data_IF_510988988728
#
_entry.id   IF_510988988728
#
_cell.length_a   1.000
_cell.length_b   1.000
_cell.length_c   1.000
_cell.angle_alpha   90.00
_cell.angle_beta   90.00
_cell.angle_gamma   90.00
#
_symmetry.space_group_name_H-M   'P 1'
#
loop_
_entity.id
_entity.type
_entity.pdbx_description
1 polymer ?
#
# COMPACT_ATOMS: atom_id res chain seq x y z
N UNK A 1 -22.44 -46.14 -12.09
CA UNK A 1 -21.14 -45.92 -12.68
C UNK A 1 -21.22 -43.76 -12.43
N UNK A 2 -20.52 -43.80 -10.94
CA UNK A 2 -20.59 -42.29 -10.29
C UNK A 2 -19.20 -41.64 -11.16
N UNK A 3 -19.02 -40.54 -11.07
CA UNK A 3 -17.95 -39.52 -11.42
C UNK A 3 -18.50 -38.28 -11.17
N UNK A 4 -16.86 -37.50 -10.81
CA UNK A 4 -16.87 -36.90 -9.68
C UNK A 4 -17.61 -35.48 -9.35
N UNK A 5 -17.71 -34.72 -8.08
CA UNK A 5 -18.19 -33.13 -8.06
C UNK A 5 -16.69 -32.44 -8.06
N UNK A 6 -17.15 -30.94 -8.69
CA UNK A 6 -16.04 -30.07 -8.98
C UNK A 6 -16.00 -29.88 -7.40
N UNK A 7 -14.91 -29.78 -6.73
CA UNK A 7 -14.45 -29.19 -5.34
C UNK A 7 -14.34 -27.48 -6.02
N UNK A 8 -15.57 -26.45 -5.36
CA UNK A 8 -15.12 -24.94 -4.97
C UNK A 8 -14.01 -24.86 -4.32
N UNK A 9 -12.89 -24.84 -5.03
CA UNK A 9 -11.47 -23.59 -4.03
C UNK A 9 -11.86 -22.56 -3.67
N UNK A 10 -12.49 -22.61 -2.70
CA UNK A 10 -12.60 -21.63 -1.58
C UNK A 10 -11.32 -20.67 -1.53
N UNK A 11 -10.94 -18.92 -2.28
CA UNK A 11 -9.64 -18.20 -2.18
C UNK A 11 -9.54 -18.31 -0.31
N UNK A 12 -9.16 -19.01 0.67
CA UNK A 12 -8.82 -18.28 1.85
C UNK A 12 -8.37 -17.85 1.98
N UNK A 13 -8.74 -16.28 2.00
CA UNK A 13 -8.05 -15.34 2.17
C UNK A 13 -7.32 -15.29 3.59
N UNK A 14 -6.00 -15.83 3.98
CA UNK A 14 -5.51 -15.92 5.28
C UNK A 14 -4.67 -14.80 6.15
N UNK A 15 -6.13 -14.29 6.93
CA UNK A 15 -5.80 -13.52 8.14
C UNK A 15 -4.76 -13.81 8.80
N UNK A 16 -3.10 -13.12 8.58
CA UNK A 16 -2.55 -13.52 10.17
C UNK A 16 -3.37 -13.43 11.41
N UNK A 17 -4.23 -13.96 11.55
CA UNK A 17 -4.52 -14.44 12.82
C UNK A 17 -3.75 -14.82 14.42
N UNK A 18 -2.98 -13.33 14.48
CA UNK A 18 -1.50 -14.11 15.47
C UNK A 18 -2.87 -14.61 17.09
N UNK A 19 -2.85 -16.17 16.71
CA UNK A 19 -3.52 -16.79 17.73
C UNK A 19 -2.71 -16.43 19.09
N UNK A 20 -2.93 -15.18 19.60
CA UNK A 20 -2.72 -15.08 20.86
C UNK A 20 -2.80 -16.01 22.24
N UNK A 21 -2.67 -16.88 23.00
CA UNK A 21 -3.12 -17.76 23.57
C UNK A 21 -4.01 -17.65 24.71
N UNK A 22 -4.02 -16.29 24.76
CA UNK A 22 -4.24 -15.63 26.26
C UNK A 22 -5.52 -15.23 26.47
N UNK A 23 -6.55 -15.51 27.62
CA UNK A 23 -7.64 -15.26 28.00
C UNK A 23 -8.56 -13.93 27.85
N UNK A 24 -9.51 -13.79 27.19
CA UNK A 24 -10.30 -12.79 27.39
C UNK A 24 -9.02 -10.98 26.67
N UNK A 25 -8.53 -11.25 26.16
CA UNK A 25 -7.47 -10.20 25.89
C UNK A 25 -8.31 -9.87 24.73
N UNK A 26 -9.65 -10.08 23.84
CA UNK A 26 -10.31 -9.95 23.06
C UNK A 26 -11.04 -8.03 22.76
N UNK A 27 -10.90 -8.43 24.38
CA UNK A 27 -12.07 -7.05 25.19
C UNK A 27 -11.15 -5.66 24.96
N UNK A 28 -9.70 -5.98 25.34
CA UNK A 28 -8.70 -5.18 25.37
C UNK A 28 -8.50 -4.61 23.48
N UNK A 29 -8.44 -6.02 22.55
CA UNK A 29 -8.19 -5.24 21.61
C UNK A 29 -9.49 -4.87 20.78
N UNK A 30 -10.59 -5.00 21.02
CA UNK A 30 -11.77 -4.66 20.79
C UNK A 30 -11.44 -3.07 21.01
N UNK A 31 -11.08 -2.31 22.14
CA UNK A 31 -11.32 -1.16 22.57
C UNK A 31 -9.98 -0.51 21.28
N UNK A 32 -9.24 -0.89 21.23
CA UNK A 32 -8.21 -0.63 20.14
C UNK A 32 -8.68 -0.58 18.64
N UNK A 33 -9.89 -1.14 17.77
CA UNK A 33 -10.31 -0.75 17.04
C UNK A 33 -11.21 0.31 16.55
N UNK A 34 -11.51 1.53 17.51
CA UNK A 34 -11.81 2.53 17.13
C UNK A 34 -10.47 3.70 17.15
N UNK A 35 -9.62 2.93 16.99
CA UNK A 35 -8.01 3.93 16.70
C UNK A 35 -7.78 4.29 15.48
N UNK A 36 -8.12 5.28 15.38
CA UNK A 36 -7.83 5.44 13.87
C UNK A 36 -6.51 7.01 13.80
N UNK A 37 -5.86 6.78 12.93
CA UNK A 37 -4.73 8.04 12.47
C UNK A 37 -5.46 8.86 11.65
N UNK A 38 -5.90 10.33 11.72
CA UNK A 38 -5.83 11.36 10.73
C UNK A 38 -4.74 11.99 10.35
N UNK A 39 -4.97 11.88 8.87
CA UNK A 39 -3.72 12.70 8.08
C UNK A 39 -4.67 13.93 7.37
N UNK A 40 -4.04 14.78 7.29
CA UNK A 40 -4.47 16.06 6.88
C UNK A 40 -6.17 16.13 7.20
N UNK A 41 -6.68 15.41 8.06
CA UNK A 41 -8.44 16.13 8.11
C UNK A 41 -9.43 14.63 8.05
N UNK A 42 -8.17 13.73 6.80
CA UNK A 42 -9.13 12.39 6.69
C UNK A 42 -8.80 11.38 7.18
N UNK A 43 -9.03 10.20 8.01
CA UNK A 43 -8.83 9.28 8.74
C UNK A 43 -8.85 7.91 8.18
N UNK A 44 -7.95 7.42 8.86
CA UNK A 44 -7.60 6.29 8.15
C UNK A 44 -7.78 5.04 9.25
N UNK A 45 -7.80 3.91 9.05
CA UNK A 45 -7.63 2.37 10.10
C UNK A 45 -6.60 2.02 10.54
N UNK A 46 -6.41 0.97 10.86
CA UNK A 46 -4.40 0.34 11.65
C UNK A 46 -4.61 -0.52 10.04
N UNK A 47 -3.68 -0.52 9.46
CA UNK A 47 -2.64 -0.85 8.09
C UNK A 47 -1.73 -0.05 7.36
N UNK A 48 -2.03 -0.02 5.80
CA UNK A 48 -1.06 0.87 5.00
C UNK A 48 -1.60 1.87 4.77
N UNK A 49 -1.61 3.21 5.11
CA UNK A 49 -1.59 4.67 5.00
C UNK A 49 -1.07 5.19 3.63
N UNK A 50 -1.60 4.90 2.71
CA UNK A 50 -0.90 5.89 1.58
C UNK A 50 -0.88 7.31 1.23
N UNK A 51 -0.04 8.44 1.29
CA UNK A 51 -0.81 9.51 1.51
C UNK A 51 0.97 10.51 0.36
N UNK A 52 0.02 10.93 0.06
CA UNK A 52 1.01 12.04 -1.63
C UNK A 52 1.82 12.43 -0.07
N UNK A 53 3.48 12.86 -1.36
CA UNK A 53 5.03 13.52 -0.82
C UNK A 53 4.35 14.68 -0.03
N UNK A 54 3.59 15.34 -0.66
CA UNK A 54 2.95 16.71 0.07
C UNK A 54 2.55 16.75 1.71
N UNK A 55 1.50 16.18 1.32
CA UNK A 55 0.67 15.60 2.81
C UNK A 55 1.99 14.91 3.79
N UNK A 56 2.34 14.09 3.20
CA UNK A 56 3.95 13.13 4.15
C UNK A 56 4.67 14.10 4.65
N UNK A 57 5.02 15.11 4.17
CA UNK A 57 6.26 16.43 4.62
C UNK A 57 5.16 17.42 5.21
N UNK A 58 3.97 18.00 5.20
CA UNK A 58 3.68 18.84 5.57
C UNK A 58 2.26 18.88 6.50
N UNK A 59 1.32 17.84 6.33
CA UNK A 59 0.13 17.74 7.33
C UNK A 59 0.53 17.20 8.44
N UNK A 60 -0.44 17.63 9.03
CA UNK A 60 -0.69 17.39 10.65
C UNK A 60 -1.14 15.59 11.18
N UNK A 61 -0.67 14.98 11.58
CA UNK A 61 -0.70 13.74 12.04
C UNK A 61 -1.25 13.62 13.28
N UNK A 62 -2.81 13.05 13.50
CA UNK A 62 -3.22 12.84 15.15
C UNK A 62 -3.80 11.55 14.66
N UNK A 63 -3.49 11.00 16.31
CA UNK A 63 -4.26 9.62 16.34
C UNK A 63 -5.82 10.21 17.44
N UNK A 64 -6.62 9.10 17.24
CA UNK A 64 -8.00 9.30 17.89
C UNK A 64 -7.79 7.94 18.72
N UNK A 65 -7.67 8.20 19.89
CA UNK A 65 -7.35 7.23 20.92
C UNK A 65 -8.83 6.82 22.12
N UNK A 66 -9.23 5.82 22.29
CA UNK A 66 -10.06 5.64 22.78
C UNK A 66 -10.26 6.03 24.48
N UNK A 67 -10.82 6.52 25.24
CA UNK A 67 -10.73 7.25 26.16
C UNK A 67 -10.13 5.75 27.26
N UNK A 68 -9.53 6.87 28.57
CA UNK A 68 -8.30 6.00 29.36
C UNK A 68 -9.62 5.27 30.33
N UNK A 69 -10.78 6.15 30.26
CA UNK A 69 -11.89 5.38 30.86
C UNK A 69 -12.28 3.84 30.82
N UNK A 70 -12.47 3.57 29.31
CA UNK A 70 -12.62 2.28 28.47
C UNK A 70 -12.12 1.36 28.42
N UNK A 71 -10.34 2.01 28.31
CA UNK A 71 -9.41 1.24 27.61
C UNK A 71 -9.20 0.31 29.64
N UNK A 72 -8.90 0.95 30.24
CA UNK A 72 -9.39 0.87 31.54
C UNK A 72 -10.12 -0.30 31.95
N UNK A 73 -11.03 -0.21 31.40
CA UNK A 73 -12.32 -0.99 32.00
C UNK A 73 -12.38 -2.25 31.28
N UNK A 74 -11.71 -2.75 30.10
CA UNK A 74 -11.34 -3.40 29.28
C UNK A 74 -10.36 -3.94 30.19
N UNK A 75 -9.29 -3.71 30.37
CA UNK A 75 -7.55 -4.36 30.92
C UNK A 75 -8.69 -5.40 32.46
N UNK A 76 -9.45 -4.32 33.57
CA UNK A 76 -10.21 -4.54 34.54
C UNK A 76 -11.16 -6.14 34.43
N UNK A 77 -11.54 -6.39 32.77
CA UNK A 77 -12.32 -7.95 32.52
C UNK A 77 -11.40 -8.62 32.55
N UNK A 78 -10.40 -8.47 32.28
CA UNK A 78 -8.77 -9.62 32.22
C UNK A 78 -8.44 -10.31 33.76
N UNK A 79 -7.39 -10.82 33.81
CA UNK A 79 -6.66 -11.41 35.05
C UNK A 79 -5.72 -10.57 35.30
N UNK A 80 -5.17 -9.75 33.76
CA UNK A 80 -4.18 -8.62 34.55
C UNK A 80 -4.34 -7.61 35.13
N UNK A 81 -3.78 -7.02 36.17
CA UNK A 81 -3.65 -5.98 36.91
C UNK A 81 -3.25 -5.07 36.26
N UNK A 82 -4.10 -4.12 36.26
CA UNK A 82 -4.20 -2.95 35.54
C UNK A 82 -3.58 -2.23 35.87
N UNK A 83 -2.85 -1.64 37.07
CA UNK A 83 -1.73 -0.98 38.02
C UNK A 83 -0.71 -1.28 37.25
N UNK A 84 -0.18 -2.86 36.38
CA UNK A 84 0.92 -3.14 35.15
C UNK A 84 0.87 -2.76 34.10
N UNK A 85 -0.75 -2.10 33.55
CA UNK A 85 -0.74 -1.97 32.53
C UNK A 85 -0.44 -0.51 31.67
N UNK A 86 -0.35 -0.28 30.45
CA UNK A 86 -0.04 1.03 29.77
C UNK A 86 -0.79 0.92 28.54
N UNK A 87 -1.09 2.21 28.06
CA UNK A 87 -1.36 3.11 26.84
C UNK A 87 0.07 3.22 26.36
N UNK A 88 0.50 2.80 25.22
CA UNK A 88 1.89 3.66 24.27
C UNK A 88 1.41 3.60 23.01
N UNK A 89 2.20 5.03 22.68
CA UNK A 89 2.19 5.08 21.00
C UNK A 89 3.74 5.62 20.94
N UNK A 90 4.30 4.68 19.97
CA UNK A 90 5.60 4.34 19.20
C UNK A 90 5.95 4.94 17.97
N UNK A 91 6.42 5.15 17.54
CA UNK A 91 6.59 5.84 15.66
C UNK A 91 8.06 4.83 15.45
N UNK A 92 7.93 4.39 13.99
CA UNK A 92 9.35 4.02 13.38
C UNK A 92 9.35 4.06 12.29
N UNK A 93 11.05 4.52 12.24
CA UNK A 93 11.24 5.29 10.75
C UNK A 93 11.22 3.87 9.76
N UNK A 94 11.01 3.56 8.62
CA UNK A 94 11.08 2.93 7.35
C UNK A 94 12.63 2.60 7.32
N UNK A 95 13.45 3.85 6.79
CA UNK A 95 14.83 4.07 6.57
C UNK A 95 15.63 4.27 7.62
N UNK A 96 15.62 4.58 8.70
CA UNK A 96 16.78 4.94 9.86
C UNK A 96 16.78 3.84 10.73
N UNK A 97 15.64 2.58 10.98
CA UNK A 97 15.63 1.72 12.17
C UNK A 97 15.27 2.66 13.02
N UNK A 98 15.19 3.33 13.61
CA UNK A 98 15.20 4.49 14.48
C UNK A 98 13.55 4.43 14.92
N UNK A 99 13.64 3.89 16.08
CA UNK A 99 12.19 4.04 17.41
C UNK A 99 12.26 4.50 18.34
N UNK A 100 11.21 5.38 18.78
CA UNK A 100 10.58 6.66 19.52
C UNK A 100 9.51 6.36 19.98
N UNK A 101 9.31 6.17 21.43
CA UNK A 101 7.91 6.04 21.97
C UNK A 101 7.23 7.37 22.11
N UNK A 102 6.59 8.23 21.90
CA UNK A 102 5.62 9.46 21.97
C UNK A 102 4.59 9.57 23.21
N UNK A 103 4.13 8.60 23.82
CA UNK A 103 2.92 8.15 24.41
C UNK A 103 3.62 7.16 25.43
N UNK A 104 3.57 7.00 26.93
CA UNK A 104 3.56 6.28 27.28
C UNK A 104 2.90 6.76 29.11
N UNK A 105 1.59 6.17 29.27
CA UNK A 105 0.74 6.26 29.86
C UNK A 105 0.01 5.01 31.04
N UNK A 106 0.49 5.29 31.98
CA UNK A 106 -0.33 4.24 32.85
C UNK A 106 -1.76 3.85 33.21
N UNK A 107 -2.31 2.66 32.65
CA UNK A 107 -3.78 2.46 32.65
C UNK A 107 -4.49 3.03 34.67
N UNK A 108 -3.90 3.78 35.10
CA UNK A 108 -4.09 3.49 36.53
C UNK A 108 -5.65 4.20 37.03
N UNK A 109 -6.03 4.14 38.69
CA UNK A 109 -7.06 5.26 38.27
C UNK A 109 -6.07 6.79 38.54
N UNK A 110 -7.44 7.72 37.52
CA UNK A 110 -7.18 9.01 37.35
C UNK A 110 -5.88 9.04 36.20
N UNK A 111 -5.60 8.33 35.28
CA UNK A 111 -5.06 7.86 33.96
C UNK A 111 -5.87 9.13 33.34
N UNK A 112 -5.02 9.69 32.65
CA UNK A 112 -5.95 11.16 31.35
C UNK A 112 -4.69 11.12 30.44
N UNK A 113 -4.95 10.66 29.47
CA UNK A 113 -4.49 11.21 27.87
C UNK A 113 -5.57 12.17 27.39
N UNK A 114 -5.25 12.40 25.88
CA UNK A 114 -5.97 13.32 24.91
C UNK A 114 -6.54 12.02 24.09
N UNK A 115 -7.83 12.33 23.73
CA UNK A 115 -8.93 11.65 23.13
C UNK A 115 -7.82 11.93 21.65
N UNK A 116 -7.59 13.07 21.32
CA UNK A 116 -6.63 13.29 19.93
C UNK A 116 -5.07 13.40 20.71
N UNK A 117 -4.30 12.88 19.89
CA UNK A 117 -3.04 12.82 19.78
C UNK A 117 -2.18 13.43 19.51
N UNK A 118 -1.91 14.60 19.04
CA UNK A 118 -0.98 14.61 17.59
C UNK A 118 0.51 14.31 17.96
N UNK A 119 0.93 13.61 16.52
CA UNK A 119 2.13 13.32 16.59
C UNK A 119 3.20 14.65 16.08
N UNK A 120 3.68 15.12 17.35
CA UNK A 120 4.44 16.60 16.43
C UNK A 120 5.74 16.35 16.14
N UNK A 121 6.34 16.42 15.08
CA UNK A 121 7.47 16.38 14.20
C UNK A 121 8.99 16.83 15.16
N UNK A 122 8.58 17.76 15.93
CA UNK A 122 9.75 18.00 16.74
C UNK A 122 10.19 17.33 17.50
N UNK A 123 8.99 16.22 18.22
CA UNK A 123 9.60 15.37 19.52
C UNK A 123 9.78 14.02 18.57
N UNK A 124 10.29 13.77 17.33
CA UNK A 124 10.61 12.60 16.87
C UNK A 124 11.14 13.13 15.19
N UNK A 125 12.46 13.73 15.36
CA UNK A 125 12.16 14.60 13.96
C UNK A 125 12.96 13.84 12.87
N UNK A 126 13.57 12.70 13.17
CA UNK A 126 14.45 11.89 12.32
C UNK A 126 13.57 11.05 11.97
N UNK A 127 12.28 10.27 12.50
CA UNK A 127 11.52 9.44 12.15
C UNK A 127 10.59 9.85 11.67
N UNK A 128 9.23 11.42 12.28
CA UNK A 128 8.46 11.63 11.37
C UNK A 128 8.57 12.54 10.33
N UNK A 129 9.88 12.94 9.84
CA UNK A 129 10.51 13.24 8.89
C UNK A 129 11.17 12.42 7.61
N UNK A 130 10.53 11.32 7.71
CA UNK A 130 11.50 10.10 6.87
C UNK A 130 10.44 10.03 5.54
N UNK A 131 10.92 10.61 5.13
CA UNK A 131 10.25 10.77 3.34
C UNK A 131 9.82 9.31 2.92
N UNK A 132 10.43 8.13 3.00
CA UNK A 132 10.22 6.92 2.90
C UNK A 132 8.94 6.44 3.40
N UNK A 133 8.36 7.44 4.34
CA UNK A 133 7.34 7.07 5.61
C UNK A 133 7.96 6.28 6.76
N UNK A 134 6.79 5.76 8.03
CA UNK A 134 6.98 5.68 8.96
C UNK A 134 5.85 4.64 9.53
N UNK A 135 5.93 4.06 10.92
CA UNK A 135 5.14 3.04 11.12
C UNK A 135 4.99 3.62 12.78
N UNK A 136 3.62 3.91 12.59
CA UNK A 136 2.67 4.57 14.47
C UNK A 136 2.12 3.16 14.83
N UNK A 137 2.31 2.61 16.18
CA UNK A 137 2.45 1.80 16.90
C UNK A 137 1.37 1.95 18.10
N UNK A 138 0.16 2.07 18.39
CA UNK A 138 -0.73 2.35 19.24
C UNK A 138 -0.70 1.11 19.83
N UNK A 139 -0.55 0.24 21.13
CA UNK A 139 -0.82 -0.66 21.70
C UNK A 139 -0.91 -0.42 23.50
N UNK A 140 -1.44 -1.37 24.32
CA UNK A 140 -1.67 -1.61 25.18
C UNK A 140 -0.88 -2.40 25.61
N UNK A 141 0.27 -2.30 26.95
CA UNK A 141 1.54 -3.30 26.89
C UNK A 141 1.68 -3.35 28.51
N UNK A 142 2.26 -4.79 29.04
CA UNK A 142 2.18 -5.24 30.42
C UNK A 142 3.80 -4.41 30.50
N UNK A 143 3.42 -3.53 31.72
CA UNK A 143 4.79 -2.75 31.60
C UNK A 143 5.87 -3.84 32.37
N UNK A 144 5.51 -4.31 33.81
CA UNK A 144 6.28 -5.13 35.15
C UNK A 144 5.54 -6.49 34.72
N UNK A 145 6.51 -7.35 35.03
CA UNK A 145 6.46 -8.61 35.44
C UNK A 145 5.76 -9.53 36.34
N UNK A 146 4.77 -10.37 36.06
CA UNK A 146 3.72 -11.14 36.95
C UNK A 146 4.22 -12.23 37.13
N UNK A 147 3.80 -12.58 38.24
CA UNK A 147 3.72 -13.78 38.37
C UNK A 147 2.95 -15.25 37.19
N UNK A 148 3.57 -16.37 36.64
CA UNK A 148 3.35 -16.90 35.58
C UNK A 148 2.36 -17.93 36.20
N UNK A 149 1.08 -17.65 34.87
CA UNK A 149 -0.37 -17.96 35.04
C UNK A 149 -0.67 -18.58 33.80
N UNK A 150 -1.56 -19.64 34.05
CA UNK A 150 -1.98 -20.52 32.61
C UNK A 150 -2.92 -19.69 31.71
N UNK A 151 -2.37 -19.19 30.35
CA UNK A 151 -3.41 -18.63 29.45
C UNK A 151 -3.23 -16.85 29.70
N UNK A 152 -2.53 -16.64 30.97
CA UNK A 152 -1.95 -15.23 31.36
C UNK A 152 -0.17 -14.68 30.87
N UNK A 153 -0.37 -13.39 30.59
CA UNK A 153 0.68 -13.11 29.82
C UNK A 153 1.72 -12.36 30.84
N UNK A 154 2.71 -12.49 31.30
CA UNK A 154 3.84 -12.84 32.69
C UNK A 154 4.86 -11.85 32.34
N UNK A 155 5.41 -11.61 30.92
CA UNK A 155 6.67 -11.26 30.72
C UNK A 155 6.53 -9.65 30.72
N UNK A 156 7.17 -8.57 31.19
CA UNK A 156 7.24 -7.11 30.98
C UNK A 156 7.72 -6.83 29.59
N UNK A 157 7.10 -5.67 28.88
CA UNK A 157 6.69 -5.55 27.43
C UNK A 157 5.98 -6.20 26.20
N UNK A 158 5.01 -7.26 27.23
CA UNK A 158 4.20 -7.95 26.19
C UNK A 158 3.08 -7.16 26.00
N UNK A 159 2.97 -7.04 24.56
CA UNK A 159 1.49 -6.34 23.80
C UNK A 159 0.33 -7.28 24.20
N UNK A 160 -0.52 -6.67 24.81
CA UNK A 160 -1.88 -7.16 24.80
C UNK A 160 -2.44 -6.88 24.10
N UNK A 161 -2.51 -5.76 23.52
CA UNK A 161 -3.35 -5.62 22.16
C UNK A 161 -2.49 -4.06 21.08
N UNK A 162 -2.42 -4.25 19.89
CA UNK A 162 -1.86 -3.26 19.07
C UNK A 162 -2.66 -2.98 17.55
N UNK A 163 -2.05 -2.02 17.26
CA UNK A 163 -2.51 -1.28 16.11
C UNK A 163 -1.62 -1.01 15.58
N UNK A 164 -1.35 -0.87 14.24
CA UNK A 164 -0.07 -0.27 13.61
C UNK A 164 -0.46 0.47 12.17
N UNK A 165 -0.40 1.60 12.19
CA UNK A 165 -0.12 2.55 10.75
C UNK A 165 0.79 2.86 10.17
N UNK A 166 0.95 1.84 8.59
CA UNK A 166 2.43 2.16 8.12
C UNK A 166 1.92 3.05 6.99
N UNK A 167 2.51 4.22 7.44
CA UNK A 167 2.41 5.54 6.53
C UNK A 167 3.43 5.63 5.58
N UNK A 168 2.99 5.40 4.34
CA UNK A 168 3.84 5.34 2.98
C UNK A 168 3.83 7.01 2.18
N UNK A 169 4.74 7.47 1.55
CA UNK A 169 4.22 8.07 0.33
C UNK A 169 3.48 7.09 -0.49
N UNK A 170 2.50 7.73 -1.08
CA UNK A 170 2.23 7.28 -2.42
C UNK A 170 3.51 7.11 -3.29
N UNK A 171 3.86 6.16 -4.05
CA UNK A 171 4.58 6.08 -4.91
C UNK A 171 3.50 6.44 -5.91
N UNK A 172 4.38 7.31 -7.00
CA UNK A 172 4.03 7.48 -8.00
C UNK A 172 4.07 5.99 -9.09
N UNK A 173 3.53 4.99 -9.07
CA UNK A 173 3.64 4.11 -10.01
C UNK A 173 3.83 4.43 -11.88
N UNK A 174 5.18 5.02 -11.32
CA UNK A 174 5.52 5.81 -13.23
C UNK A 174 6.59 5.07 -13.25
N UNK A 175 7.23 3.98 -12.64
CA UNK A 175 8.50 3.86 -12.56
C UNK A 175 8.27 2.22 -12.59
N UNK A 176 7.68 1.47 -13.52
CA UNK A 176 7.50 0.33 -14.33
C UNK A 176 9.54 0.00 -14.52
N UNK A 177 10.03 -0.23 -14.11
CA UNK A 177 11.61 -0.18 -13.67
C UNK A 177 12.06 -0.75 -14.99
N UNK A 178 12.84 -0.67 -16.17
CA UNK A 178 12.91 -1.89 -17.59
C UNK A 178 13.81 -2.92 -16.79
N UNK A 179 13.79 -3.63 -17.03
CA UNK A 179 14.88 -5.27 -16.69
C UNK A 179 15.13 -5.48 -18.22
N UNK A 180 16.29 -5.99 -18.46
CA UNK A 180 16.80 -6.76 -19.17
C UNK A 180 15.72 -7.79 -19.90
N UNK A 181 15.45 -7.87 -21.11
CA UNK A 181 15.13 -9.08 -21.64
C UNK A 181 16.14 -10.24 -22.42
N UNK A 182 16.01 -11.06 -21.02
CA UNK A 182 17.44 -11.87 -21.91
C UNK A 182 16.61 -13.39 -22.24
N UNK A 183 17.53 -14.24 -22.99
CA UNK A 183 17.06 -15.43 -23.36
C UNK A 183 15.85 -16.25 -22.83
N UNK A 184 16.17 -16.15 -22.05
CA UNK A 184 15.37 -17.09 -20.65
C UNK A 184 14.07 -16.69 -21.34
N UNK A 185 13.92 -15.11 -20.53
CA UNK A 185 12.66 -14.06 -20.31
C UNK A 185 12.18 -14.52 -21.55
N UNK A 186 12.57 -14.79 -22.90
CA UNK A 186 11.97 -14.93 -24.69
C UNK A 186 11.98 -16.27 -24.21
N UNK A 187 12.37 -17.34 -23.82
CA UNK A 187 11.89 -18.71 -23.89
C UNK A 187 10.59 -18.73 -23.66
N UNK A 188 10.67 -18.20 -21.95
CA UNK A 188 9.49 -18.29 -20.97
C UNK A 188 8.36 -18.20 -21.33
N UNK A 189 8.19 -16.42 -22.45
CA UNK A 189 7.28 -16.23 -22.92
C UNK A 189 6.87 -16.69 -24.18
N UNK A 190 7.45 -17.80 -24.94
CA UNK A 190 7.90 -17.66 -26.30
C UNK A 190 7.78 -16.37 -27.19
N UNK A 191 8.67 -15.98 -26.78
CA UNK A 191 8.57 -14.32 -27.62
C UNK A 191 9.66 -15.26 -28.84
N UNK A 192 9.03 -14.25 -30.31
CA UNK A 192 9.63 -13.82 -31.17
C UNK A 192 11.11 -13.37 -30.97
N UNK A 193 12.27 -14.16 -32.23
CA UNK A 193 13.53 -13.12 -32.25
C UNK A 193 13.34 -11.72 -32.59
N UNK A 194 13.91 -10.61 -32.42
CA UNK A 194 13.81 -9.45 -32.50
C UNK A 194 12.59 -8.60 -31.88
N UNK A 195 12.07 -9.10 -31.09
CA UNK A 195 11.44 -8.08 -30.24
C UNK A 195 12.06 -7.18 -28.99
N UNK A 196 11.67 -6.02 -29.44
CA UNK A 196 12.99 -5.22 -28.38
C UNK A 196 11.89 -4.44 -26.97
N UNK A 197 10.91 -5.06 -26.66
CA UNK A 197 10.33 -4.37 -25.54
C UNK A 197 9.23 -5.25 -25.28
N UNK A 198 9.13 -5.67 -23.84
CA UNK A 198 7.87 -6.70 -23.65
C UNK A 198 7.45 -6.58 -22.15
N UNK A 199 5.94 -6.30 -22.36
CA UNK A 199 5.51 -5.94 -20.75
C UNK A 199 4.53 -7.45 -20.64
N UNK A 200 5.40 -8.10 -19.07
CA UNK A 200 4.29 -9.06 -18.81
C UNK A 200 3.26 -8.77 -17.33
N UNK A 201 2.86 -9.86 -17.27
CA UNK A 201 1.94 -9.26 -15.88
C UNK A 201 1.47 -10.90 -15.24
N UNK A 202 2.01 -10.87 -13.81
CA UNK A 202 1.33 -12.00 -13.15
C UNK A 202 -0.02 -11.22 -12.82
N UNK A 203 -0.78 -11.60 -11.53
CA UNK A 203 -1.62 -11.19 -11.33
C UNK A 203 -1.83 -9.96 -10.70
N UNK A 204 -2.71 -9.10 -11.40
CA UNK A 204 -2.54 -7.61 -11.37
C UNK A 204 -3.82 -7.60 -10.03
N UNK A 205 -4.71 -8.05 -9.78
CA UNK A 205 -6.26 -8.25 -8.67
C UNK A 205 -5.53 -8.15 -7.95
N UNK A 206 -5.01 -9.26 -7.81
CA UNK A 206 -4.45 -9.84 -6.58
C UNK A 206 -2.67 -9.32 -5.68
N UNK A 207 -2.94 -7.67 -6.51
CA UNK A 207 -1.26 -7.30 -5.92
C UNK A 207 -1.97 -6.48 -5.41
N UNK A 208 -0.78 -6.48 -4.28
CA UNK A 208 -0.88 -5.18 -3.21
C UNK A 208 -0.23 -4.05 -3.69
N UNK A 209 0.96 -3.88 -4.86
CA UNK A 209 1.25 -2.93 -5.35
C UNK A 209 2.22 -3.53 -7.13
N UNK A 210 1.16 -2.54 -7.68
CA UNK A 210 1.79 -3.19 -9.18
C UNK A 210 2.95 -3.76 -10.18
N UNK A 211 3.99 -2.62 -9.16
CA UNK A 211 5.36 -2.78 -9.33
C UNK A 211 5.93 -4.03 -9.10
N UNK A 212 5.19 -4.91 -8.47
CA UNK A 212 5.64 -6.73 -8.16
C UNK A 212 5.13 -7.23 -9.02
N UNK A 213 4.03 -6.83 -9.53
CA UNK A 213 3.19 -7.44 -10.77
C UNK A 213 3.38 -7.48 -12.49
N UNK A 214 3.87 -6.22 -12.69
CA UNK A 214 4.07 -5.79 -13.88
C UNK A 214 5.38 -5.66 -14.47
N UNK A 215 6.12 -6.62 -14.78
CA UNK A 215 7.09 -6.67 -15.59
C UNK A 215 7.59 -5.86 -17.16
N UNK A 216 8.39 -4.51 -16.95
CA UNK A 216 9.08 -4.26 -18.39
C UNK A 216 10.47 -4.76 -18.90
N UNK A 217 10.33 -5.34 -19.45
CA UNK A 217 11.61 -5.93 -20.21
C UNK A 217 11.85 -4.94 -21.44
N UNK A 218 13.14 -5.06 -21.45
CA UNK A 218 14.10 -4.06 -22.89
C UNK A 218 14.83 -4.81 -23.16
N UNK A 219 15.32 -5.05 -24.63
CA UNK A 219 16.19 -5.75 -25.31
C UNK A 219 17.76 -5.10 -24.60
N UNK A 220 18.66 -5.75 -24.00
CA UNK A 220 19.39 -5.67 -23.58
C UNK A 220 20.72 -4.56 -24.19
N UNK A 221 21.13 -4.20 -25.53
CA UNK A 221 21.34 -3.67 -25.91
C UNK A 221 20.94 -2.17 -26.02
N UNK A 222 19.40 -2.03 -26.46
CA UNK A 222 18.39 -0.57 -26.01
C UNK A 222 18.53 -0.07 -24.43
N UNK A 223 18.70 -1.32 -23.94
CA UNK A 223 18.48 -0.85 -22.39
C UNK A 223 19.84 -0.22 -21.94
N UNK A 224 20.97 -1.37 -22.29
CA UNK A 224 22.23 -0.33 -22.02
C UNK A 224 22.85 0.77 -22.55
N UNK A 225 22.04 1.12 -24.00
CA UNK A 225 21.81 2.48 -24.67
C UNK A 225 21.51 3.54 -24.00
N UNK A 226 20.16 3.35 -23.57
CA UNK A 226 19.63 4.20 -22.80
C UNK A 226 19.80 4.48 -21.73
N UNK A 227 20.63 3.95 -20.65
CA UNK A 227 21.05 3.87 -19.28
C UNK A 227 22.56 4.72 -19.67
N UNK A 228 23.56 4.57 -20.48
CA UNK A 228 24.05 5.74 -20.88
C UNK A 228 24.09 7.09 -21.47
N UNK A 229 22.96 7.21 -22.33
CA UNK A 229 23.22 8.69 -23.04
C UNK A 229 21.31 8.79 -22.77
N UNK A 230 21.20 9.00 -21.16
CA UNK A 230 20.30 9.83 -20.43
C UNK A 230 19.76 11.40 -20.86
N UNK A 231 21.18 12.19 -22.21
CA UNK A 231 20.82 13.61 -22.10
C UNK A 231 20.32 13.11 -23.80
N UNK A 232 20.40 12.13 -24.48
CA UNK A 232 19.66 12.33 -26.04
C UNK A 232 18.47 12.05 -26.22
N UNK A 233 18.38 13.13 -26.87
CA UNK A 233 16.72 12.89 -27.61
C UNK A 233 15.89 11.80 -27.52
N UNK A 234 17.13 10.51 -28.67
CA UNK A 234 16.29 9.33 -28.80
C UNK A 234 15.93 8.93 -27.51
N UNK A 235 16.59 8.65 -26.66
CA UNK A 235 16.61 7.80 -25.74
C UNK A 235 15.57 8.58 -25.17
N UNK A 236 15.46 9.87 -24.68
CA UNK A 236 13.98 10.12 -24.38
C UNK A 236 12.40 9.91 -24.74
N UNK A 237 13.06 9.90 -25.83
CA UNK A 237 11.79 9.70 -26.85
C UNK A 237 11.55 7.98 -26.76
N UNK A 238 12.21 7.13 -26.44
CA UNK A 238 12.32 5.82 -26.28
C UNK A 238 11.69 5.41 -24.76
N UNK A 239 12.14 6.28 -23.81
CA UNK A 239 11.71 6.54 -22.17
C UNK A 239 10.42 6.70 -22.15
N UNK A 240 9.77 7.51 -23.21
CA UNK A 240 8.04 8.05 -23.42
C UNK A 240 7.63 6.77 -23.77
N UNK A 241 7.91 6.81 -24.51
CA UNK A 241 7.11 5.48 -26.09
C UNK A 241 7.00 3.81 -24.59
N UNK A 242 7.99 3.86 -23.94
CA UNK A 242 8.23 2.50 -22.83
C UNK A 242 7.10 2.62 -21.75
N UNK A 243 7.16 4.21 -21.27
CA UNK A 243 6.14 4.67 -20.53
C UNK A 243 5.32 4.49 -20.99
N UNK A 244 4.81 4.80 -21.87
CA UNK A 244 3.26 4.52 -22.66
C UNK A 244 2.91 3.54 -23.01
N UNK A 245 3.98 2.23 -23.31
CA UNK A 245 3.38 0.98 -23.84
C UNK A 245 2.98 0.61 -22.10
N UNK A 246 3.88 0.50 -21.26
CA UNK A 246 3.55 -0.17 -20.07
C UNK A 246 2.33 0.34 -19.41
N UNK A 247 1.83 1.96 -19.27
CA UNK A 247 0.28 2.15 -19.07
C UNK A 247 -0.76 1.93 -19.72
N UNK A 248 -0.31 1.86 -21.00
CA UNK A 248 -1.42 1.00 -22.02
C UNK A 248 -1.68 -0.45 -21.61
N UNK A 249 -0.95 -1.34 -21.55
CA UNK A 249 -0.72 -2.72 -21.15
C UNK A 249 -1.13 -2.53 -19.74
N UNK A 250 -0.66 -1.89 -18.82
CA UNK A 250 -1.65 -2.26 -17.31
C UNK A 250 -2.62 -1.64 -17.31
N UNK A 251 -3.36 -0.95 -17.58
CA UNK A 251 -4.61 -0.13 -18.34
C UNK A 251 -5.73 -1.58 -18.66
N UNK A 252 -5.32 -2.19 -19.66
CA UNK A 252 -6.17 -2.97 -20.22
C UNK A 252 -6.11 -4.02 -19.89
N UNK A 253 -5.19 -4.40 -18.90
CA UNK A 253 -4.69 -5.95 -18.75
C UNK A 253 -5.62 -6.02 -17.54
N UNK A 254 -5.66 -4.80 -16.32
CA UNK A 254 -6.74 -4.41 -15.53
C UNK A 254 -8.14 -4.80 -15.82
N UNK A 255 -8.38 -4.08 -16.61
CA UNK A 255 -9.65 -4.03 -17.36
C UNK A 255 -10.15 -5.65 -17.84
N UNK A 256 -9.12 -6.43 -18.84
CA UNK A 256 -9.11 -7.61 -18.91
C UNK A 256 -9.55 -8.81 -17.70
N UNK A 257 -8.99 -8.79 -16.79
CA UNK A 257 -9.02 -9.29 -15.41
C UNK A 257 -10.51 -8.97 -14.40
N UNK A 258 -10.80 -8.03 -14.88
CA UNK A 258 -12.01 -7.84 -14.15
C UNK A 258 -13.18 -8.20 -14.70
N UNK A 259 -13.17 -8.00 -16.13
CA UNK A 259 -14.27 -8.16 -17.33
C UNK A 259 -14.20 -10.07 -17.23
N UNK A 260 -13.39 -10.66 -16.65
CA UNK A 260 -13.59 -11.85 -16.67
C UNK A 260 -14.25 -12.48 -15.30
N UNK A 261 -13.80 -11.90 -14.19
CA UNK A 261 -14.86 -11.72 -13.37
C UNK A 261 -16.37 -11.15 -13.42
N UNK A 262 -16.04 -10.13 -13.91
CA UNK A 262 -17.67 -9.20 -14.09
C UNK A 262 -18.43 -9.72 -15.64
N UNK A 263 -18.59 -10.67 -16.03
CA UNK A 263 -18.90 -10.86 -17.61
C UNK A 263 -20.27 -10.05 -17.73
N UNK A 264 -20.76 -9.43 -18.52
CA UNK A 264 -21.93 -8.98 -19.49
C UNK A 264 -22.55 -7.94 -18.54
N UNK A 265 -21.67 -7.11 -17.83
CA UNK A 265 -22.30 -5.62 -17.84
C UNK A 265 -21.02 -4.68 -17.55
N UNK A 266 -21.47 -3.15 -18.12
CA UNK A 266 -20.56 -2.15 -17.69
C UNK A 266 -19.71 -1.95 -16.43
N UNK A 267 -18.04 -1.86 -16.57
CA UNK A 267 -17.36 -1.93 -14.89
C UNK A 267 -18.01 -0.60 -14.89
N UNK A 268 -18.09 -0.38 -13.71
CA UNK A 268 -17.86 0.91 -12.77
C UNK A 268 -16.93 0.73 -11.89
N UNK A 269 -16.76 1.89 -11.15
CA UNK A 269 -15.72 2.24 -10.04
C UNK A 269 -16.00 1.06 -8.80
N UNK A 270 -16.76 0.54 -8.47
CA UNK A 270 -16.81 -0.29 -7.41
C UNK A 270 -16.54 -1.33 -7.84
N UNK A 271 -16.42 -2.09 -9.46
CA UNK A 271 -15.76 -3.43 -9.11
C UNK A 271 -14.34 -3.28 -9.10
N UNK A 272 -13.63 -1.91 -8.86
CA UNK A 272 -12.39 -2.00 -8.84
C UNK A 272 -12.00 -1.78 -7.07
N UNK A 273 -13.22 -1.72 -6.39
CA UNK A 273 -13.20 -1.24 -5.01
C UNK A 273 -11.88 -2.61 -4.62
N UNK A 274 -12.31 -3.88 -4.43
CA UNK A 274 -11.63 -4.82 -3.61
C UNK A 274 -9.93 -4.59 -4.21
N UNK A 275 -9.39 -4.20 -4.59
CA UNK A 275 -8.93 -4.36 -5.71
C UNK A 275 -7.83 -3.29 -5.62
N UNK A 276 -7.21 -2.56 -4.29
CA UNK A 276 -6.67 -1.18 -4.15
C UNK A 276 -5.34 -0.52 -5.05
N UNK A 277 -4.57 -1.97 -5.55
CA UNK A 277 -3.78 -1.41 -6.63
C UNK A 277 -4.28 -1.05 -7.51
N UNK A 278 -5.20 -1.46 -8.41
CA UNK A 278 -5.87 -1.49 -9.24
C UNK A 278 -6.44 -0.09 -9.59
N UNK A 279 -7.57 0.00 -8.50
CA UNK A 279 -8.47 1.08 -7.99
C UNK A 279 -7.14 2.45 -8.02
N UNK A 280 -6.44 2.36 -7.24
CA UNK A 280 -5.38 3.32 -7.05
C UNK A 280 -4.75 3.58 -8.80
N UNK A 281 -4.15 3.11 -9.40
CA UNK A 281 -3.51 2.86 -10.45
C UNK A 281 -4.90 3.54 -11.75
N UNK A 282 -5.96 3.17 -11.75
CA UNK A 282 -6.99 3.51 -13.00
C UNK A 282 -7.14 4.64 -12.09
N UNK A 283 -7.40 5.10 -10.84
CA UNK A 283 -7.88 6.84 -10.84
C UNK A 283 -6.59 7.69 -11.28
N UNK A 284 -5.26 7.00 -10.70
CA UNK A 284 -4.08 8.06 -10.96
C UNK A 284 -4.43 8.42 -12.49
N UNK A 285 -4.70 7.34 -13.09
CA UNK A 285 -4.96 7.67 -14.84
C UNK A 285 -5.93 8.65 -14.72
N UNK A 286 -6.96 8.44 -14.59
CA UNK A 286 -8.11 9.31 -14.44
C UNK A 286 -7.82 10.54 -14.15
N UNK A 287 -7.21 11.37 -13.17
CA UNK A 287 -6.73 12.38 -12.27
C UNK A 287 -5.47 12.89 -13.66
N UNK A 288 -4.58 11.92 -14.26
CA UNK A 288 -3.86 12.42 -15.25
C UNK A 288 -4.24 12.89 -16.29
N UNK A 289 -5.39 12.34 -17.02
CA UNK A 289 -6.14 12.74 -18.28
C UNK A 289 -6.77 13.66 -17.76
N UNK A 290 -7.36 14.46 -16.54
CA UNK A 290 -8.58 15.14 -16.57
C UNK A 290 -9.95 14.38 -16.87
N UNK A 291 -10.37 13.21 -16.63
CA UNK A 291 -11.43 12.56 -16.96
C UNK A 291 -12.00 12.08 -15.57
N UNK A 292 -13.17 11.87 -15.68
CA UNK A 292 -14.08 11.07 -14.11
C UNK A 292 -13.66 9.94 -15.01
N UNK A 293 -13.34 8.68 -13.35
CA UNK A 293 -13.05 7.26 -13.72
C UNK A 293 -14.16 6.62 -14.72
N UNK A 294 -15.25 6.61 -14.38
CA UNK A 294 -16.20 6.23 -15.05
C UNK A 294 -15.61 6.59 -16.14
N UNK A 295 -15.61 7.57 -16.81
CA UNK A 295 -15.43 7.73 -18.40
C UNK A 295 -13.88 7.31 -19.10
N UNK A 296 -12.84 7.04 -18.03
CA UNK A 296 -11.70 6.61 -18.40
C UNK A 296 -11.99 4.81 -18.52
N UNK A 297 -12.65 4.33 -17.53
CA UNK A 297 -13.39 2.83 -17.65
C UNK A 297 -13.99 2.53 -19.46
N UNK A 298 -15.12 3.30 -19.21
CA UNK A 298 -16.30 3.32 -20.42
C UNK A 298 -15.12 3.40 -21.90
N UNK A 299 -14.23 4.43 -22.06
CA UNK A 299 -12.76 4.48 -23.03
C UNK A 299 -11.53 3.55 -23.24
N UNK A 300 -11.88 2.80 -21.94
CA UNK A 300 -10.62 1.50 -21.92
C UNK A 300 -11.14 0.21 -22.26
N UNK A 301 -12.51 -0.08 -21.85
CA UNK A 301 -13.18 -1.06 -22.58
C UNK A 301 -13.69 -1.34 -23.93
N UNK A 302 -14.12 0.19 -24.31
CA UNK A 302 -14.14 -0.09 -26.06
C UNK A 302 -12.75 -0.29 -26.81
N UNK A 303 -11.73 -0.69 -26.44
CA UNK A 303 -10.54 0.08 -26.66
C UNK A 303 -10.27 0.82 -26.98
N UNK A 304 -10.89 2.05 -27.02
CA UNK A 304 -10.22 3.16 -27.42
C UNK A 304 -9.82 4.34 -26.51
N UNK A 305 -8.49 4.12 -27.08
CA UNK A 305 -7.40 5.36 -26.86
C UNK A 305 -7.41 5.45 -25.25
N UNK A 306 -6.70 4.15 -24.51
CA UNK A 306 -6.23 4.87 -23.61
C UNK A 306 -4.52 5.30 -24.10
N UNK A 307 -3.79 5.35 -24.85
CA UNK A 307 -2.59 5.35 -25.44
C UNK A 307 -2.73 6.86 -26.21
N UNK A 308 -3.53 7.44 -27.00
CA UNK A 308 -3.32 8.72 -27.39
C UNK A 308 -3.22 9.71 -26.24
N UNK A 309 -4.07 9.37 -25.19
CA UNK A 309 -4.19 10.55 -24.00
C UNK A 309 -2.94 10.39 -23.22
N UNK A 310 -2.15 9.02 -23.10
CA UNK A 310 -0.87 8.62 -22.71
C UNK A 310 0.06 9.57 -23.36
N UNK A 311 0.03 9.56 -25.10
CA UNK A 311 1.00 10.23 -25.90
C UNK A 311 0.75 11.88 -25.80
N UNK A 312 -0.62 12.43 -25.43
CA UNK A 312 -0.75 13.70 -25.27
C UNK A 312 0.04 14.35 -23.89
N UNK A 313 -0.54 13.20 -22.94
CA UNK A 313 0.26 13.56 -21.52
C UNK A 313 1.76 13.56 -21.14
N UNK A 314 2.22 12.62 -22.06
CA UNK A 314 4.13 12.41 -21.99
C UNK A 314 4.61 13.18 -23.07
N UNK A 315 3.79 13.91 -23.88
CA UNK A 315 4.53 14.92 -24.94
C UNK A 315 5.07 14.25 -26.02
N UNK A 316 4.61 13.27 -26.49
CA UNK A 316 5.11 11.63 -27.41
C UNK A 316 5.89 12.44 -28.33
N UNK A 317 5.13 13.47 -28.80
CA UNK A 317 5.13 14.02 -30.82
C UNK A 317 5.90 15.55 -30.37
N UNK A 318 6.48 16.15 -29.20
CA UNK A 318 7.13 17.02 -29.21
C UNK A 318 8.88 16.14 -29.22
N UNK A 319 9.13 14.96 -28.18
CA UNK A 319 10.38 14.11 -28.14
C UNK A 319 10.13 13.42 -29.55
N UNK A 320 9.71 12.91 -30.55
CA UNK A 320 9.51 12.60 -31.75
C UNK A 320 10.10 13.50 -32.71
N UNK A 321 9.67 14.68 -32.88
CA UNK A 321 10.08 15.73 -33.52
C UNK A 321 11.74 16.12 -32.95
N UNK A 322 12.37 16.61 -31.53
CA UNK A 322 13.10 16.69 -31.40
C UNK A 322 14.55 15.36 -32.15
N UNK A 323 14.09 13.87 -31.57
CA UNK A 323 14.71 13.25 -31.75
C UNK A 323 15.11 12.83 -33.45
N UNK A 324 14.00 13.31 -34.44
CA UNK A 324 13.99 13.48 -35.70
C UNK A 324 14.77 14.90 -36.48
N UNK A 325 15.29 15.36 -35.44
CA UNK A 325 15.89 16.46 -35.86
C UNK A 325 17.63 16.77 -35.95
N UNK A 326 18.07 15.17 -35.19
CA UNK A 326 19.29 14.80 -34.92
C UNK A 326 20.14 13.93 -36.03
#
# INVERSE_FOLDING_TARGET
>A
MTAPGSAEKAATRSERVTIRPFSQIDVIDGELDSVQLVVGGDPFEAGAVVVAEDLLSNARFKLLLPPATKLRWAVEQTTIPVANCALVVMVTSSTHRASTILLNERLTEGAEYPEEFALERATAELILNDRAGYAVTVAVVLLDQIPPAPLTPHQAGTWLARRVFRVSPEKQETSFSPEELTEEVRKTHNLPDGVLRFVAFDDLLAADDLSDSVHVYVEPSVLNWMLNNQSDHVVRQQEVELAILAYDMTAQMIIRQIRDEVPGRPLTEADLEPYPAAHRFMGNLAVKFECSFSELLSRAEDGQYVRPFLEAKFEATKFTLEALRD
#
